data_IF_220526917602
#
_entry.id   IF_220526917602
#
_cell.length_a   1.000
_cell.length_b   1.000
_cell.length_c   1.000
_cell.angle_alpha   90.00
_cell.angle_beta   90.00
_cell.angle_gamma   90.00
#
_symmetry.space_group_name_H-M   'P 1'
#
loop_
_entity.id
_entity.type
_entity.pdbx_description
1 polymer ?
#
# COMPACT_ATOMS: atom_id res chain seq x y z
N UNK A 1 3.18 4.37 21.91
CA UNK A 1 4.44 5.03 20.88
C UNK A 1 3.51 5.84 20.19
N UNK A 2 4.16 7.66 20.45
CA UNK A 2 3.83 8.51 19.78
C UNK A 2 3.08 8.55 18.08
N UNK A 3 2.65 9.63 17.71
CA UNK A 3 2.47 9.63 16.36
C UNK A 3 3.90 10.00 15.51
N UNK A 4 4.41 11.19 16.54
CA UNK A 4 5.35 12.17 15.97
C UNK A 4 6.65 10.13 15.82
N UNK A 5 6.69 9.55 16.94
CA UNK A 5 7.46 8.65 16.18
C UNK A 5 7.61 7.76 15.14
N UNK A 6 6.08 7.88 14.55
CA UNK A 6 5.41 7.18 13.89
C UNK A 6 6.24 7.81 12.58
N UNK A 7 5.89 9.33 12.56
CA UNK A 7 6.30 9.96 11.32
C UNK A 7 7.58 9.93 10.57
N UNK A 8 8.34 10.55 11.58
CA UNK A 8 9.96 10.01 11.54
C UNK A 8 10.61 9.10 11.57
N UNK A 9 9.98 8.04 11.43
CA UNK A 9 10.07 6.42 11.17
C UNK A 9 10.13 6.56 9.54
N UNK A 10 8.53 6.59 9.01
CA UNK A 10 8.55 6.92 7.47
C UNK A 10 9.06 7.69 6.82
N UNK A 11 9.42 8.89 7.30
CA UNK A 11 10.26 9.66 6.48
C UNK A 11 11.77 9.25 6.42
N UNK A 12 11.95 8.57 7.32
CA UNK A 12 13.61 7.75 7.04
C UNK A 12 13.63 6.83 6.44
N UNK A 13 12.40 5.68 6.09
CA UNK A 13 12.08 4.77 5.07
C UNK A 13 12.04 5.47 3.82
N UNK A 14 11.34 7.03 3.54
CA UNK A 14 11.09 6.83 2.83
C UNK A 14 13.20 7.53 2.00
N UNK A 15 13.86 7.94 2.76
CA UNK A 15 15.18 8.56 2.88
C UNK A 15 15.84 7.49 1.99
N UNK A 16 15.62 6.46 2.85
CA UNK A 16 16.32 5.20 2.16
C UNK A 16 15.78 4.58 0.73
N UNK A 17 14.77 5.45 0.43
CA UNK A 17 14.31 4.74 -1.16
C UNK A 17 13.39 3.81 -1.05
N UNK A 18 12.59 3.45 0.23
CA UNK A 18 11.64 2.75 0.70
C UNK A 18 10.14 3.64 -0.31
N UNK A 19 9.35 3.15 -0.74
CA UNK A 19 7.74 3.98 -1.10
C UNK A 19 6.89 3.62 -0.25
N UNK A 20 6.37 4.06 0.31
CA UNK A 20 4.94 4.51 0.86
C UNK A 20 4.09 4.67 0.34
N UNK A 21 3.00 3.10 0.08
CA UNK A 21 2.21 3.17 -0.23
C UNK A 21 0.80 2.35 0.92
N UNK A 22 -0.25 2.29 0.38
CA UNK A 22 -1.49 1.67 1.08
C UNK A 22 -1.49 0.55 0.53
N UNK A 23 -2.23 -0.69 1.60
CA UNK A 23 -2.32 -2.09 1.22
C UNK A 23 -3.27 -2.24 -0.09
N UNK A 24 -4.02 -1.61 -0.17
CA UNK A 24 -5.22 -1.05 -1.30
C UNK A 24 -4.37 -0.39 -2.93
N UNK A 25 -3.77 0.43 -2.64
CA UNK A 25 -2.21 1.12 -4.02
C UNK A 25 -1.42 -0.64 -4.42
N UNK A 26 -1.13 -1.33 -3.74
CA UNK A 26 -0.18 -2.25 -3.94
C UNK A 26 -0.92 -3.73 -4.44
N UNK A 27 -2.10 -3.83 -3.39
CA UNK A 27 -2.78 -4.80 -4.56
C UNK A 27 -3.91 -4.70 -6.13
N UNK A 28 -3.91 -3.57 -6.42
CA UNK A 28 -3.88 -2.76 -7.35
C UNK A 28 -3.04 -2.68 -8.46
N UNK A 29 -2.22 -2.27 -8.12
CA UNK A 29 -0.50 -2.14 -8.80
C UNK A 29 -0.47 -3.84 -9.38
N UNK A 30 -0.37 -4.58 -8.20
CA UNK A 30 -0.24 -5.97 -8.67
C UNK A 30 -0.92 -6.63 -9.89
N UNK A 31 -2.39 -6.54 -9.60
CA UNK A 31 -3.27 -6.45 -10.29
C UNK A 31 -3.33 -5.94 -11.97
N UNK A 32 -3.02 -5.24 -12.01
CA UNK A 32 -2.71 -4.11 -13.38
C UNK A 32 -4.29 -3.67 -14.17
N UNK A 33 -5.06 -3.91 -13.96
CA UNK A 33 -6.11 -4.38 -14.68
C UNK A 33 -7.79 -4.68 -13.65
N UNK A 34 -8.65 -3.80 -13.94
CA UNK A 34 -9.76 -4.29 -13.31
C UNK A 34 -10.39 -5.34 -14.03
N UNK A 35 -9.88 -5.68 -15.37
CA UNK A 35 -10.21 -7.12 -16.34
C UNK A 35 -9.78 -8.08 -15.76
N UNK A 36 -8.69 -8.27 -14.67
CA UNK A 36 -8.08 -9.29 -13.97
C UNK A 36 -9.16 -10.06 -13.26
N UNK A 37 -8.61 -11.44 -14.11
CA UNK A 37 -9.90 -12.35 -13.32
C UNK A 37 -10.12 -12.93 -11.60
N UNK A 38 -8.90 -12.04 -10.84
CA UNK A 38 -8.93 -12.09 -9.59
C UNK A 38 -9.40 -10.70 -8.91
N UNK A 39 -9.95 -9.81 -9.67
CA UNK A 39 -10.35 -8.49 -9.46
C UNK A 39 -10.81 -8.51 -8.26
N UNK A 40 -12.45 -9.12 -8.45
CA UNK A 40 -13.26 -9.15 -7.32
C UNK A 40 -13.06 -9.81 -6.18
N UNK A 41 -12.54 -10.84 -6.23
CA UNK A 41 -11.89 -11.71 -5.14
C UNK A 41 -10.89 -10.57 -4.49
N UNK A 42 -9.98 -9.85 -4.74
CA UNK A 42 -8.80 -9.44 -4.17
C UNK A 42 -9.97 -7.71 -3.39
N UNK A 43 -10.84 -7.28 -4.40
CA UNK A 43 -11.90 -5.91 -4.17
C UNK A 43 -12.51 -6.32 -2.67
N UNK A 44 -12.98 -7.80 -2.28
CA UNK A 44 -13.94 -7.67 -2.13
C UNK A 44 -12.62 -7.86 0.01
N UNK A 45 -11.23 -7.99 -0.12
CA UNK A 45 -10.63 -8.18 1.10
C UNK A 45 -10.29 -6.48 1.41
N UNK A 46 -10.52 -6.17 0.73
CA UNK A 46 -10.40 -4.43 1.25
C UNK A 46 -11.63 -3.41 1.26
N UNK A 47 -13.00 -3.90 1.08
CA UNK A 47 -14.49 -3.50 1.10
C UNK A 47 -14.17 -3.39 2.70
#
# INVERSE_FOLDING_TARGET
RTERNRDAAYDRLAAAGAELLTTEMVLFEWLRSAEHPQFKAVQALIK
#
